data_IF_110077262264
#
_entry.id   IF_110077262264
#
_cell.length_a   1.000
_cell.length_b   1.000
_cell.length_c   1.000
_cell.angle_alpha   90.00
_cell.angle_beta   90.00
_cell.angle_gamma   90.00
#
_symmetry.space_group_name_H-M   'P 1'
#
loop_
_entity.id
_entity.type
_entity.pdbx_description
1 polymer ?
#
# COMPACT_ATOMS: atom_id res chain seq x y z
N UNK A 1 -10.03 -34.81 -30.32
CA UNK A 1 -10.85 -33.47 -30.10
C UNK A 1 -10.17 -32.37 -29.73
N UNK A 2 -10.54 -31.19 -30.77
CA UNK A 2 -9.54 -29.97 -30.20
C UNK A 2 -10.20 -29.00 -29.43
N UNK A 3 -9.33 -28.27 -28.29
CA UNK A 3 -10.05 -27.74 -27.36
C UNK A 3 -10.43 -26.72 -27.88
N UNK A 4 -11.36 -25.60 -27.22
CA UNK A 4 -11.27 -24.43 -27.82
C UNK A 4 -10.49 -22.95 -27.56
N UNK A 5 -9.99 -22.53 -28.59
CA UNK A 5 -9.49 -21.40 -28.04
C UNK A 5 -9.59 -20.35 -26.96
N UNK A 6 -9.18 -19.63 -26.18
CA UNK A 6 -9.62 -19.25 -25.01
C UNK A 6 -9.81 -18.06 -25.61
N UNK A 7 -11.37 -17.86 -25.05
CA UNK A 7 -11.83 -16.55 -25.71
C UNK A 7 -10.86 -14.86 -25.67
N UNK A 8 -11.52 -13.97 -25.91
CA UNK A 8 -10.66 -12.70 -25.76
C UNK A 8 -11.21 -12.65 -24.10
N UNK A 9 -9.74 -12.43 -23.35
CA UNK A 9 -9.38 -12.12 -21.99
C UNK A 9 -10.03 -10.52 -21.74
N UNK A 10 -10.78 -9.80 -21.02
CA UNK A 10 -11.20 -8.31 -20.98
C UNK A 10 -9.92 -8.46 -19.67
N UNK A 11 -9.05 -7.08 -20.15
CA UNK A 11 -8.09 -6.88 -19.10
C UNK A 11 -8.84 -6.53 -18.05
N UNK A 12 -8.50 -6.75 -16.67
CA UNK A 12 -9.16 -7.27 -15.73
C UNK A 12 -8.24 -5.95 -15.25
N UNK A 13 -8.81 -4.54 -14.74
CA UNK A 13 -8.43 -3.65 -14.55
C UNK A 13 -8.43 -3.81 -12.92
N UNK A 14 -6.85 -4.50 -12.22
CA UNK A 14 -6.96 -4.07 -11.07
C UNK A 14 -6.26 -2.79 -10.21
N UNK A 15 -7.86 -2.15 -9.85
CA UNK A 15 -7.17 -0.97 -9.40
C UNK A 15 -5.49 -0.77 -8.59
N UNK A 16 -4.99 0.11 -8.47
CA UNK A 16 -3.67 0.47 -7.83
C UNK A 16 -4.16 0.32 -6.29
N UNK A 17 -3.08 -0.42 -5.23
CA UNK A 17 -3.55 -0.24 -4.03
C UNK A 17 -2.53 0.11 -3.02
N UNK A 18 -2.94 0.87 -2.04
CA UNK A 18 -1.82 1.34 -1.07
C UNK A 18 -2.18 0.00 0.28
N UNK A 19 -1.57 -0.81 1.21
CA UNK A 19 -1.16 -1.85 2.31
C UNK A 19 -1.19 -0.90 3.07
N UNK A 20 -2.24 -0.31 4.26
CA UNK A 20 -1.61 -0.35 5.85
C UNK A 20 -1.34 -1.25 6.61
N UNK A 21 -0.54 -1.58 7.72
CA UNK A 21 -0.49 -2.57 8.46
C UNK A 21 -1.33 -2.05 9.62
N UNK A 22 -1.68 -2.46 10.52
CA UNK A 22 -2.85 -2.05 11.68
C UNK A 22 -3.93 -2.08 11.34
N UNK A 23 -4.72 -2.72 12.20
CA UNK A 23 -6.38 -3.04 11.80
C UNK A 23 -7.40 -2.34 12.40
N UNK A 24 -6.74 -1.64 13.64
CA UNK A 24 -7.61 -0.50 13.86
C UNK A 24 -6.60 0.77 13.89
N UNK A 25 -6.10 1.33 13.39
CA UNK A 25 -5.34 2.43 12.89
C UNK A 25 -6.63 3.71 12.55
N UNK A 26 -6.36 5.02 13.40
CA UNK A 26 -6.88 6.20 13.14
C UNK A 26 -6.51 6.73 12.02
N UNK A 27 -5.08 5.77 11.21
CA UNK A 27 -4.72 6.55 10.09
C UNK A 27 -5.48 5.95 8.92
N UNK A 28 -6.68 5.04 9.23
CA UNK A 28 -7.13 4.67 7.97
C UNK A 28 -7.98 5.70 6.94
N UNK A 29 -8.71 6.63 7.79
CA UNK A 29 -9.29 7.85 6.75
C UNK A 29 -8.54 8.41 6.02
N UNK A 30 -7.38 9.02 6.65
CA UNK A 30 -6.19 9.44 5.96
C UNK A 30 -5.28 8.61 5.00
N UNK A 31 -5.03 7.42 5.08
CA UNK A 31 -4.43 6.58 4.33
C UNK A 31 -5.60 6.39 3.07
N UNK A 32 -6.69 6.24 3.57
CA UNK A 32 -7.55 5.89 2.18
C UNK A 32 -8.05 7.03 1.18
N UNK A 33 -8.16 8.30 1.69
CA UNK A 33 -8.30 9.72 1.37
C UNK A 33 -7.22 9.83 0.72
N UNK A 34 -5.94 9.84 0.66
CA UNK A 34 -4.52 10.04 0.30
C UNK A 34 -4.48 8.97 -0.91
N UNK A 35 -4.94 7.62 -0.49
CA UNK A 35 -4.57 6.89 -1.68
C UNK A 35 -5.60 7.19 -2.84
N UNK A 36 -6.50 7.44 -2.39
CA UNK A 36 -7.76 7.96 -3.38
C UNK A 36 -7.05 9.06 -4.49
N UNK A 37 -6.58 10.02 -3.63
CA UNK A 37 -5.95 11.13 -4.29
C UNK A 37 -4.78 11.55 -4.89
N UNK A 38 -3.60 10.17 -4.60
CA UNK A 38 -2.40 10.50 -5.17
C UNK A 38 -2.45 9.40 -6.02
N UNK A 39 -3.24 8.23 -6.46
CA UNK A 39 -3.05 7.41 -7.27
C UNK A 39 -5.05 7.06 -7.68
N UNK A 40 -5.83 7.65 -7.49
CA UNK A 40 -7.18 6.95 -7.41
C UNK A 40 -7.20 5.25 -6.82
N UNK A 41 -6.01 4.99 -6.39
CA UNK A 41 -5.71 3.92 -5.59
C UNK A 41 -6.92 3.30 -4.24
N UNK A 42 -7.10 1.99 -4.23
CA UNK A 42 -7.78 1.42 -2.73
C UNK A 42 -6.59 1.42 -1.91
N UNK A 43 -7.22 1.62 -0.29
CA UNK A 43 -6.87 1.18 0.93
C UNK A 43 -7.16 -0.28 1.49
N UNK A 44 -6.16 -0.93 1.55
CA UNK A 44 -6.29 -2.41 1.92
C UNK A 44 -5.40 -2.21 3.81
N UNK A 45 -6.24 -3.18 4.34
CA UNK A 45 -5.62 -2.93 5.89
C UNK A 45 -5.37 -4.60 6.32
N UNK A 46 -4.27 -4.66 7.05
CA UNK A 46 -4.06 -6.00 7.88
C UNK A 46 -3.21 -5.77 8.90
N UNK A 47 -3.25 -6.69 9.66
CA UNK A 47 -2.30 -7.12 10.75
C UNK A 47 -0.94 -6.86 10.02
N UNK A 48 -0.05 -6.86 11.32
CA UNK A 48 1.60 -7.73 11.70
C UNK A 48 1.17 -9.19 11.11
N UNK A 49 0.73 -10.29 11.73
CA UNK A 49 0.94 -11.40 10.95
C UNK A 49 0.53 -11.72 9.48
N UNK A 50 -0.41 -11.59 9.55
CA UNK A 50 -0.94 -11.31 7.85
C UNK A 50 -0.34 -10.55 6.86
N UNK A 51 0.27 -9.37 7.08
CA UNK A 51 1.28 -8.68 6.50
C UNK A 51 1.76 -9.22 5.12
N UNK A 52 2.86 -10.19 5.14
CA UNK A 52 3.73 -10.66 4.36
C UNK A 52 2.89 -11.01 3.53
N UNK A 53 1.96 -11.96 3.65
CA UNK A 53 0.70 -13.13 2.89
C UNK A 53 -0.10 -11.74 1.98
N UNK A 54 -0.78 -10.91 2.89
CA UNK A 54 -1.13 -9.95 2.14
C UNK A 54 -0.98 -9.00 1.60
N UNK A 55 0.40 -8.36 1.70
CA UNK A 55 1.60 -7.74 0.30
C UNK A 55 1.63 -8.42 -0.57
N UNK A 56 1.98 -10.01 -0.61
CA UNK A 56 2.31 -10.94 -1.66
C UNK A 56 0.86 -11.23 -2.47
N UNK A 57 0.00 -11.21 -2.11
CA UNK A 57 -1.14 -11.16 -2.99
C UNK A 57 -1.70 -10.23 -3.73
N UNK A 58 -2.12 -8.92 -2.65
CA UNK A 58 -1.85 -7.86 -3.38
C UNK A 58 -0.88 -7.20 -4.44
N UNK A 59 -0.19 -7.38 -4.06
CA UNK A 59 0.68 -6.37 -4.55
C UNK A 59 0.82 -4.82 -4.52
N UNK A 60 0.85 -4.54 -3.41
CA UNK A 60 0.90 -3.14 -3.17
C UNK A 60 1.39 -2.13 -3.58
N UNK A 61 1.68 -1.11 -4.17
CA UNK A 61 2.56 -0.19 -4.71
C UNK A 61 3.13 0.72 -3.75
N UNK A 62 2.53 0.84 -2.27
CA UNK A 62 3.03 1.28 -1.33
C UNK A 62 2.71 0.44 -0.41
N UNK A 63 3.51 0.40 1.15
CA UNK A 63 3.56 0.02 2.43
C UNK A 63 3.46 0.51 3.64
N UNK A 64 2.22 1.20 4.04
CA UNK A 64 2.26 2.04 4.77
C UNK A 64 2.49 1.64 6.37
N UNK A 65 3.39 1.72 7.23
CA UNK A 65 3.64 1.36 8.36
C UNK A 65 3.87 2.23 9.62
N UNK A 66 2.48 2.26 10.45
CA UNK A 66 2.91 2.91 11.69
C UNK A 66 4.53 2.87 11.96
N UNK A 67 4.82 4.35 12.69
CA UNK A 67 6.33 4.29 12.46
C UNK A 67 6.60 3.45 14.40
N UNK A 68 5.66 3.31 14.80
CA UNK A 68 5.77 2.31 16.18
C UNK A 68 5.54 0.78 15.84
N UNK A 69 5.24 0.52 14.69
CA UNK A 69 4.93 -0.98 14.73
C UNK A 69 6.56 -0.92 13.74
N UNK A 70 6.83 -0.04 12.85
CA UNK A 70 7.99 0.07 11.83
C UNK A 70 9.33 -0.31 12.80
N UNK A 71 9.63 0.23 13.77
CA UNK A 71 10.40 0.35 15.21
C UNK A 71 10.96 -0.74 15.54
N UNK A 72 9.29 -1.79 15.55
CA UNK A 72 10.09 -2.76 15.81
C UNK A 72 10.94 -4.10 15.26
N UNK A 73 10.61 -4.28 13.87
CA UNK A 73 11.46 -4.75 12.94
C UNK A 73 11.52 -4.16 11.66
N UNK A 74 12.31 -2.47 11.53
CA UNK A 74 12.41 -1.90 10.47
C UNK A 74 13.13 -2.66 9.47
N UNK A 75 14.22 -4.00 9.73
CA UNK A 75 14.60 -4.65 8.46
C UNK A 75 13.72 -5.59 7.54
N UNK A 76 12.65 -5.52 8.66
CA UNK A 76 11.61 -6.98 7.86
C UNK A 76 10.66 -6.25 6.63
N UNK A 77 10.32 -5.09 7.31
CA UNK A 77 9.82 -4.42 6.43
C UNK A 77 10.32 -3.56 5.22
N UNK A 78 11.60 -3.69 5.36
CA UNK A 78 12.41 -3.00 4.01
C UNK A 78 12.32 -4.22 3.03
N UNK A 79 12.98 -5.62 3.40
CA UNK A 79 13.22 -6.96 3.02
C UNK A 79 12.04 -6.91 2.35
N UNK A 80 10.49 -7.51 3.16
CA UNK A 80 9.49 -7.17 2.80
C UNK A 80 8.84 -6.66 1.21
N UNK A 81 8.89 -4.72 1.49
CA UNK A 81 9.06 -3.88 0.82
C UNK A 81 9.68 -4.23 -0.85
N UNK A 82 10.33 -4.41 -0.73
CA UNK A 82 11.45 -4.89 -1.79
C UNK A 82 11.02 -5.85 -2.63
N UNK A 83 10.93 -7.12 -1.92
CA UNK A 83 10.10 -8.52 -2.27
C UNK A 83 8.94 -8.31 -3.21
N UNK A 84 7.80 -7.50 -2.88
CA UNK A 84 6.63 -7.23 -3.87
C UNK A 84 6.86 -5.59 -4.35
N UNK A 85 8.02 -5.10 -4.73
CA UNK A 85 7.95 -3.96 -5.26
C UNK A 85 7.23 -3.06 -4.96
N UNK A 86 7.01 -2.75 -3.69
CA UNK A 86 6.43 -1.44 -3.03
C UNK A 86 7.20 -0.27 -2.31
N UNK A 87 6.85 0.42 -2.52
CA UNK A 87 7.73 1.78 -1.63
C UNK A 87 7.25 1.47 0.17
N UNK A 88 8.36 1.73 0.94
CA UNK A 88 7.54 1.58 2.39
C UNK A 88 7.51 2.99 2.52
N UNK A 89 6.63 3.28 3.27
CA UNK A 89 6.06 4.55 3.78
C UNK A 89 5.86 4.99 5.27
N UNK A 90 6.54 4.98 6.38
CA UNK A 90 6.59 5.22 7.88
C UNK A 90 5.59 6.31 8.05
N UNK A 91 4.71 6.33 8.79
CA UNK A 91 3.57 7.34 9.06
C UNK A 91 3.66 7.72 10.61
N UNK A 92 3.76 8.47 11.30
CA UNK A 92 3.97 8.90 12.36
C UNK A 92 1.98 9.42 13.34
N UNK A 93 1.86 8.00 13.94
CA UNK A 93 0.44 8.14 13.86
C UNK A 93 -0.02 9.70 15.63
N UNK A 94 1.42 10.09 15.73
CA UNK A 94 1.10 11.67 16.19
C UNK A 94 1.02 12.79 15.60
N UNK A 95 1.56 12.65 14.15
CA UNK A 95 1.67 13.55 13.21
C UNK A 95 0.56 13.37 11.97
N UNK A 96 -0.25 12.24 12.15
CA UNK A 96 -1.37 11.93 11.37
C UNK A 96 -2.23 13.40 10.93
N UNK A 97 -2.57 13.54 12.69
CA UNK A 97 -3.27 15.06 13.07
C UNK A 97 -2.79 16.04 12.31
N UNK A 98 -1.87 16.78 12.18
CA UNK A 98 -1.06 17.69 11.72
C UNK A 98 -1.69 18.52 10.81
N UNK A 99 -1.63 19.55 10.71
CA UNK A 99 -2.00 20.16 8.96
C UNK A 99 -0.68 20.24 7.88
N UNK A 100 -1.14 19.65 7.10
CA UNK A 100 -0.19 18.88 5.96
C UNK A 100 0.17 17.73 5.98
N UNK A 101 0.05 16.86 6.92
CA UNK A 101 0.02 15.29 7.07
C UNK A 101 -0.92 14.42 5.62
N UNK A 102 -1.72 14.80 5.33
CA UNK A 102 -2.53 14.44 4.02
C UNK A 102 -1.57 14.98 2.96
N UNK A 103 -1.34 16.25 2.88
CA UNK A 103 -0.25 16.54 1.65
C UNK A 103 0.60 16.07 1.46
N UNK A 104 1.39 15.82 2.30
CA UNK A 104 2.87 14.71 2.84
C UNK A 104 2.43 13.73 2.22
N UNK A 105 1.81 13.14 2.55
CA UNK A 105 1.31 11.36 2.40
C UNK A 105 0.82 11.46 1.14
N UNK A 106 0.17 12.26 0.42
CA UNK A 106 -0.35 12.12 -0.97
C UNK A 106 0.60 12.70 -1.76
N UNK A 107 1.91 13.45 -1.51
CA UNK A 107 2.73 13.12 -2.48
C UNK A 107 3.53 11.97 -2.13
N UNK A 108 3.91 11.47 -0.90
CA UNK A 108 4.52 10.69 -0.70
C UNK A 108 4.05 9.22 -1.91
N UNK A 109 2.71 8.54 -1.97
CA UNK A 109 2.05 7.44 -2.52
C UNK A 109 1.89 7.85 -4.01
N UNK A 110 1.84 9.28 -5.12
CA UNK A 110 2.67 9.91 -5.96
C UNK A 110 3.46 9.60 -6.46
N UNK A 111 4.48 9.17 -5.59
CA UNK A 111 6.13 9.14 -5.62
C UNK A 111 6.06 8.12 -6.22
N UNK A 112 5.78 7.14 -5.28
CA UNK A 112 5.55 5.42 -4.96
C UNK A 112 5.14 4.52 -6.28
N UNK A 113 3.47 5.64 -6.58
CA UNK A 113 2.98 4.93 -7.92
C UNK A 113 3.67 4.91 -8.97
N UNK A 114 4.23 5.91 -9.11
CA UNK A 114 4.96 6.43 -10.43
C UNK A 114 6.19 5.83 -10.58
N UNK A 115 6.92 5.28 -9.30
CA UNK A 115 7.94 4.10 -9.22
C UNK A 115 7.70 2.70 -9.75
N UNK A 116 6.62 2.44 -9.49
CA UNK A 116 6.55 1.22 -10.06
C UNK A 116 5.93 0.86 -11.46
N UNK A 117 5.54 2.20 -12.05
CA UNK A 117 4.82 2.17 -13.17
C UNK A 117 6.18 2.33 -14.23
N UNK A 118 7.23 2.68 -13.85
CA UNK A 118 8.47 2.63 -14.68
C UNK A 118 9.41 1.15 -14.00
#
# INVERSE_FOLDING_TARGET
MRKPPLGPTTPHRVLPCVLLVGIDSSLEPLCRQSAALAAGARLETCDMASVTTRAAELRPFALVVPSEILDFDPAEFVALARTVNATLIPLDSARASAPGARAELVKALRDAHQRRAT
#
